data_IF_366773426312
#
_entry.id   IF_366773426312
#
_cell.length_a   1.000
_cell.length_b   1.000
_cell.length_c   1.000
_cell.angle_alpha   90.00
_cell.angle_beta   90.00
_cell.angle_gamma   90.00
#
_symmetry.space_group_name_H-M   'P 1'
#
loop_
_entity.id
_entity.type
_entity.pdbx_description
1 polymer ?
#
# COMPACT_ATOMS: atom_id res chain seq x y z
N UNK A 1 61.65 -38.02 44.34
CA UNK A 1 61.21 -36.84 43.60
C UNK A 1 59.82 -37.04 43.27
N UNK A 2 58.89 -36.33 43.84
CA UNK A 2 57.00 -36.33 43.79
C UNK A 2 56.80 -35.92 42.47
N UNK A 3 56.73 -36.26 41.43
CA UNK A 3 56.02 -35.84 40.08
C UNK A 3 55.33 -34.36 40.27
N UNK A 4 55.53 -33.54 39.74
CA UNK A 4 54.69 -32.12 39.08
C UNK A 4 53.86 -32.41 38.52
N UNK A 5 53.49 -33.49 37.50
CA UNK A 5 53.20 -33.58 36.29
C UNK A 5 51.35 -33.44 36.60
N UNK A 6 51.01 -34.08 37.80
CA UNK A 6 49.44 -33.74 37.72
C UNK A 6 48.85 -32.17 38.08
N UNK A 7 49.52 -31.53 38.62
CA UNK A 7 49.43 -30.45 39.38
C UNK A 7 49.26 -29.50 37.23
N UNK A 8 50.30 -29.49 36.72
CA UNK A 8 50.89 -28.73 35.21
C UNK A 8 49.44 -29.25 34.41
N UNK A 9 49.19 -30.54 34.27
CA UNK A 9 48.14 -31.10 33.82
C UNK A 9 46.81 -30.40 33.93
N UNK A 10 46.48 -29.85 35.48
CA UNK A 10 45.30 -29.57 35.87
C UNK A 10 45.13 -28.13 35.27
N UNK A 11 46.39 -27.59 35.84
CA UNK A 11 46.47 -26.31 35.15
C UNK A 11 46.18 -25.57 34.04
N UNK A 12 46.81 -26.55 33.01
CA UNK A 12 46.46 -26.38 31.65
C UNK A 12 44.70 -26.95 31.27
N UNK A 13 44.57 -27.77 31.71
CA UNK A 13 42.88 -27.91 31.59
C UNK A 13 42.34 -26.39 31.81
N UNK A 14 42.14 -26.30 33.00
CA UNK A 14 41.75 -24.92 33.82
C UNK A 14 42.16 -23.53 32.64
N UNK A 15 43.20 -23.47 32.43
CA UNK A 15 43.42 -22.30 31.16
C UNK A 15 42.73 -22.99 30.07
N UNK A 16 42.68 -23.97 29.69
CA UNK A 16 41.97 -24.19 27.89
C UNK A 16 40.16 -24.26 28.29
N UNK A 17 39.94 -24.17 29.28
CA UNK A 17 38.66 -24.23 30.08
C UNK A 17 38.27 -22.59 30.26
N UNK A 18 38.95 -21.52 30.72
CA UNK A 18 39.41 -20.38 30.53
C UNK A 18 39.29 -19.75 29.42
N UNK A 19 39.95 -20.21 28.45
CA UNK A 19 40.35 -19.69 26.77
C UNK A 19 38.94 -19.70 26.36
N UNK A 20 38.30 -21.01 26.04
CA UNK A 20 36.94 -21.09 25.48
C UNK A 20 35.74 -20.60 26.47
N UNK A 21 35.53 -20.13 27.91
CA UNK A 21 34.80 -19.77 28.46
C UNK A 21 34.94 -18.15 27.77
N UNK A 22 36.17 -17.63 27.64
CA UNK A 22 36.52 -16.07 26.83
C UNK A 22 35.71 -15.99 25.66
N UNK A 23 36.02 -17.16 24.76
CA UNK A 23 35.89 -16.89 23.37
C UNK A 23 33.89 -16.91 23.52
N UNK A 24 33.36 -18.23 23.81
CA UNK A 24 31.96 -18.08 23.63
C UNK A 24 31.22 -16.83 24.40
N UNK A 25 31.74 -15.80 25.20
CA UNK A 25 31.40 -14.76 26.15
C UNK A 25 31.66 -13.48 24.93
N UNK A 26 33.26 -13.34 24.50
CA UNK A 26 33.19 -12.54 23.00
C UNK A 26 31.94 -12.74 21.75
N UNK A 27 32.02 -14.08 21.61
CA UNK A 27 30.73 -14.40 20.12
C UNK A 27 29.27 -13.74 21.11
N UNK A 28 28.74 -14.25 21.90
CA UNK A 28 27.10 -13.56 22.67
C UNK A 28 27.45 -11.84 22.60
N UNK A 29 28.31 -11.58 23.21
CA UNK A 29 28.64 -10.14 23.24
C UNK A 29 28.88 -9.53 21.91
N UNK A 30 29.53 -10.07 21.01
CA UNK A 30 29.33 -9.40 19.49
C UNK A 30 27.45 -9.50 19.00
N UNK A 31 26.98 -10.49 19.24
CA UNK A 31 25.11 -10.76 18.52
C UNK A 31 24.80 -9.83 19.45
N UNK A 32 25.01 -9.74 21.01
CA UNK A 32 24.31 -8.61 21.53
C UNK A 32 24.51 -6.91 21.22
N UNK A 33 25.62 -6.75 20.93
CA UNK A 33 26.17 -5.47 20.33
C UNK A 33 25.49 -5.17 18.57
N UNK A 34 25.37 -6.13 18.08
CA UNK A 34 24.84 -6.10 16.77
C UNK A 34 22.77 -5.67 17.04
N UNK A 35 22.36 -5.81 18.07
CA UNK A 35 21.08 -6.20 18.46
C UNK A 35 21.07 -4.52 19.09
N UNK A 36 22.31 -3.98 19.78
CA UNK A 36 22.15 -2.59 20.28
C UNK A 36 22.24 -1.83 19.13
N UNK A 37 23.50 -2.02 18.24
CA UNK A 37 22.95 -0.77 17.16
C UNK A 37 21.73 -0.81 16.46
N UNK A 38 21.18 -1.93 16.30
CA UNK A 38 19.55 -2.15 16.01
C UNK A 38 18.89 -1.17 16.65
N UNK A 39 18.88 -1.22 18.03
CA UNK A 39 18.46 -0.36 18.87
C UNK A 39 18.45 1.18 18.50
N UNK A 40 19.76 1.41 18.14
CA UNK A 40 20.21 2.99 18.08
C UNK A 40 19.85 3.23 16.59
N UNK A 41 19.80 2.37 15.93
CA UNK A 41 19.10 2.92 14.44
C UNK A 41 17.64 3.20 14.57
N UNK A 42 16.70 2.56 15.33
CA UNK A 42 15.49 2.76 15.50
C UNK A 42 15.24 4.03 16.29
N UNK A 43 15.82 4.64 17.60
CA UNK A 43 16.11 5.77 18.11
C UNK A 43 16.41 7.03 17.45
N UNK A 44 16.95 6.95 16.16
CA UNK A 44 17.46 7.51 15.55
C UNK A 44 16.36 8.10 14.67
N UNK A 45 15.75 7.09 14.38
CA UNK A 45 14.01 7.00 13.54
C UNK A 45 13.26 7.82 14.00
N UNK A 46 12.83 7.47 15.47
CA UNK A 46 12.12 8.22 16.57
C UNK A 46 12.74 9.53 16.71
N UNK A 47 13.89 10.31 16.77
CA UNK A 47 14.36 11.53 17.02
C UNK A 47 13.77 12.37 15.29
N UNK A 48 13.83 11.36 14.26
CA UNK A 48 13.76 12.20 12.98
C UNK A 48 11.73 12.26 12.96
N UNK A 49 10.92 10.89 13.54
CA UNK A 49 9.30 11.75 13.27
C UNK A 49 9.24 12.41 14.39
N UNK A 50 9.66 12.67 15.64
CA UNK A 50 9.47 13.29 16.24
C UNK A 50 9.63 14.82 16.15
N UNK A 51 10.45 15.17 15.31
CA UNK A 51 11.32 16.53 14.54
C UNK A 51 10.27 16.47 13.19
N UNK A 52 9.73 15.26 12.88
CA UNK A 52 8.73 15.62 12.14
C UNK A 52 7.40 15.86 12.39
N UNK A 53 7.31 15.55 13.32
CA UNK A 53 5.43 15.64 14.48
C UNK A 53 5.78 17.44 14.08
N UNK A 54 6.81 17.55 15.09
CA UNK A 54 6.55 19.49 15.27
C UNK A 54 6.75 20.04 14.15
N UNK A 55 7.18 19.29 12.57
CA UNK A 55 6.51 20.04 11.81
C UNK A 55 5.21 20.67 11.56
N UNK A 56 5.00 19.05 11.11
CA UNK A 56 3.34 18.66 10.86
C UNK A 56 2.58 19.83 12.32
N UNK A 57 2.50 19.89 13.63
CA UNK A 57 1.96 20.59 14.09
C UNK A 57 2.11 22.23 13.85
N UNK A 58 3.16 22.43 13.13
CA UNK A 58 3.42 24.00 12.64
C UNK A 58 2.50 24.17 11.83
N UNK A 59 2.14 23.21 10.61
CA UNK A 59 1.18 23.43 9.47
C UNK A 59 -0.12 23.20 9.78
N UNK A 60 -0.85 22.95 10.90
CA UNK A 60 -1.81 22.12 11.33
C UNK A 60 -2.28 20.90 10.33
N UNK A 61 -1.71 19.88 9.67
CA UNK A 61 -2.18 18.95 9.30
C UNK A 61 -2.49 18.09 10.15
N UNK A 62 -3.90 18.06 10.44
CA UNK A 62 -4.45 17.00 11.59
C UNK A 62 -4.04 15.74 11.17
N UNK A 63 -4.39 15.11 9.19
CA UNK A 63 -4.11 14.03 9.04
C UNK A 63 -3.00 13.75 9.15
N UNK A 64 -1.99 14.35 8.96
CA UNK A 64 -0.46 13.95 9.00
C UNK A 64 -0.19 13.51 10.56
N UNK A 65 -0.58 14.56 11.57
CA UNK A 65 -0.34 14.28 12.59
C UNK A 65 -0.78 13.49 13.60
N UNK A 66 -1.81 13.01 13.15
CA UNK A 66 -2.65 11.77 13.93
C UNK A 66 -1.81 10.62 13.63
N UNK A 67 -1.40 9.96 11.96
CA UNK A 67 -0.82 9.23 11.49
C UNK A 67 0.93 9.20 11.95
N UNK A 68 1.31 10.59 12.27
CA UNK A 68 2.88 10.42 13.04
C UNK A 68 2.95 9.95 13.93
N UNK A 69 1.65 10.24 14.87
CA UNK A 69 1.60 10.12 16.75
C UNK A 69 1.83 8.77 17.16
N UNK A 70 0.91 7.69 16.06
CA UNK A 70 0.81 6.41 16.01
C UNK A 70 2.11 5.90 15.76
N UNK A 71 2.83 6.31 14.65
CA UNK A 71 3.74 5.88 14.44
C UNK A 71 5.28 5.94 15.75
N UNK A 72 5.25 7.49 16.10
CA UNK A 72 6.14 7.43 17.55
C UNK A 72 5.79 6.89 18.24
N UNK A 73 4.53 6.42 18.90
CA UNK A 73 4.31 5.51 19.62
C UNK A 73 4.55 3.87 19.83
N UNK A 74 4.39 3.20 18.43
CA UNK A 74 4.71 2.37 17.85
C UNK A 74 5.95 1.83 17.88
N UNK A 75 7.18 3.08 17.96
CA UNK A 75 8.64 2.75 17.49
C UNK A 75 8.68 3.05 19.31
N UNK A 76 8.28 4.14 20.17
CA UNK A 76 8.98 4.32 21.45
C UNK A 76 8.37 2.97 22.09
N UNK A 77 7.71 2.25 22.10
CA UNK A 77 6.62 1.13 23.02
C UNK A 77 8.09 0.23 22.07
N UNK A 78 8.32 -0.04 21.17
CA UNK A 78 9.26 -0.95 20.43
C UNK A 78 10.96 -0.79 20.95
N UNK A 79 10.99 0.44 21.38
CA UNK A 79 12.61 0.86 22.14
C UNK A 79 12.73 0.43 23.22
N UNK A 80 11.15 0.88 24.08
CA UNK A 80 11.52 0.33 25.74
C UNK A 80 11.26 -1.21 26.22
N UNK A 81 10.39 -2.03 24.94
CA UNK A 81 10.59 -3.28 25.36
C UNK A 81 11.66 -3.88 24.50
N UNK A 82 12.56 -3.31 23.84
CA UNK A 82 13.35 -4.37 23.12
C UNK A 82 14.75 -3.72 24.08
N UNK A 83 15.07 -2.46 24.49
CA UNK A 83 15.79 -1.88 25.76
C UNK A 83 16.01 -3.30 27.17
N UNK A 84 14.54 -3.20 27.42
CA UNK A 84 14.58 -4.27 28.42
C UNK A 84 14.83 -5.71 28.33
N UNK A 85 14.83 -6.19 26.89
CA UNK A 85 14.66 -7.66 26.39
C UNK A 85 16.41 -7.61 26.62
N UNK A 86 17.09 -6.80 25.62
CA UNK A 86 18.58 -6.66 25.74
C UNK A 86 19.57 -6.73 27.30
N UNK A 87 18.76 -5.90 28.11
CA UNK A 87 19.09 -6.18 29.56
C UNK A 87 19.09 -7.27 30.07
N UNK A 88 17.91 -8.07 29.20
CA UNK A 88 18.04 -9.45 29.69
C UNK A 88 19.37 -10.38 29.36
N UNK A 89 19.31 -9.99 28.34
CA UNK A 89 20.19 -10.75 27.56
C UNK A 89 21.67 -10.39 28.26
N UNK A 90 22.47 -9.25 28.00
CA UNK A 90 23.58 -9.09 29.01
C UNK A 90 23.25 -9.29 30.45
N UNK A 91 22.17 -9.74 30.69
CA UNK A 91 22.43 -10.03 31.99
C UNK A 91 22.94 -11.89 32.39
N UNK A 92 21.94 -12.29 31.13
CA UNK A 92 22.86 -13.51 30.85
C UNK A 92 24.30 -14.00 30.91
N UNK A 93 24.87 -13.13 29.76
CA UNK A 93 26.52 -12.87 29.56
C UNK A 93 27.27 -12.46 30.77
N UNK A 94 26.41 -12.04 31.39
CA UNK A 94 27.60 -11.63 32.57
C UNK A 94 27.49 -12.36 33.95
N UNK A 95 26.55 -13.34 33.60
CA UNK A 95 25.70 -14.10 35.01
C UNK A 95 26.73 -15.56 35.61
N UNK A 96 27.56 -15.22 36.44
CA UNK A 96 28.58 -16.47 36.92
C UNK A 96 27.63 -17.73 37.56
N UNK A 97 26.46 -17.23 37.63
CA UNK A 97 25.55 -18.55 38.13
C UNK A 97 25.02 -19.60 37.54
N UNK A 98 25.67 -19.44 35.91
CA UNK A 98 25.93 -20.11 34.58
C UNK A 98 27.41 -21.09 34.08
N UNK A 99 27.44 -22.25 33.74
CA UNK A 99 27.81 -22.59 33.39
C UNK A 99 28.03 -22.14 31.66
N UNK A 100 29.11 -22.67 31.30
CA UNK A 100 29.19 -22.26 29.53
C UNK A 100 28.47 -22.94 28.44
N UNK A 101 27.87 -23.99 29.01
CA UNK A 101 26.75 -24.46 28.28
C UNK A 101 25.08 -24.37 28.59
N UNK A 102 25.08 -23.73 29.87
CA UNK A 102 23.80 -23.33 30.62
C UNK A 102 23.61 -21.72 29.83
N UNK A 103 25.26 -20.83 29.95
CA UNK A 103 24.51 -19.71 29.05
C UNK A 103 24.84 -19.44 27.72
N UNK A 104 25.19 -20.25 26.87
CA UNK A 104 24.68 -20.54 25.82
C UNK A 104 23.54 -20.62 25.44
N UNK A 105 23.22 -22.12 26.08
CA UNK A 105 21.31 -22.52 25.83
C UNK A 105 20.35 -21.08 26.31
N UNK A 106 20.89 -20.64 27.40
CA UNK A 106 20.32 -19.67 27.97
C UNK A 106 20.14 -18.18 26.72
N UNK A 107 21.12 -18.13 26.56
CA UNK A 107 21.30 -16.83 25.32
C UNK A 107 20.38 -17.00 24.55
N UNK A 108 20.65 -17.91 23.40
CA UNK A 108 20.10 -18.25 22.47
C UNK A 108 18.46 -18.49 22.62
N UNK A 109 17.87 -19.02 23.67
CA UNK A 109 16.37 -18.75 23.87
C UNK A 109 15.87 -17.39 24.10
N UNK A 110 16.66 -16.71 25.24
CA UNK A 110 16.23 -15.01 25.07
C UNK A 110 16.35 -14.59 23.82
N UNK A 111 16.84 -14.87 22.97
CA UNK A 111 17.61 -14.20 21.62
C UNK A 111 16.30 -14.37 20.80
N UNK A 112 15.91 -15.69 20.59
CA UNK A 112 14.92 -15.81 20.11
C UNK A 112 13.66 -15.78 20.27
N UNK A 113 13.33 -15.14 22.13
CA UNK A 113 12.63 -14.56 22.38
C UNK A 113 12.39 -13.51 22.36
N UNK A 114 13.37 -12.41 21.60
CA UNK A 114 13.60 -11.27 21.86
C UNK A 114 12.74 -11.20 20.08
N UNK A 115 13.24 -11.79 19.20
CA UNK A 115 13.03 -11.71 18.08
C UNK A 115 11.67 -11.61 17.74
N UNK A 116 11.12 -12.73 18.51
CA UNK A 116 9.37 -13.09 18.67
C UNK A 116 8.44 -11.81 18.81
N UNK A 117 9.46 -11.14 20.34
CA UNK A 117 8.77 -9.81 20.57
C UNK A 117 8.73 -8.72 19.88
N UNK A 118 9.51 -8.48 19.02
CA UNK A 118 10.10 -7.46 18.32
C UNK A 118 8.72 -7.51 17.16
N UNK A 119 9.15 -8.96 16.18
CA UNK A 119 8.40 -8.82 15.51
C UNK A 119 6.63 -8.78 15.85
N UNK A 120 6.55 -9.12 17.09
CA UNK A 120 5.09 -8.87 17.04
C UNK A 120 4.60 -7.43 17.83
N UNK A 121 5.33 -6.40 18.14
CA UNK A 121 5.24 -4.92 18.52
C UNK A 121 5.58 -4.33 16.83
N UNK A 122 5.90 -5.00 16.06
CA UNK A 122 6.06 -4.45 14.26
C UNK A 122 5.00 -4.55 13.97
N UNK A 123 3.78 -5.66 14.01
CA UNK A 123 2.35 -5.87 13.55
C UNK A 123 1.41 -4.95 14.85
N UNK A 124 1.77 -4.67 15.82
CA UNK A 124 0.48 -4.18 16.36
C UNK A 124 1.08 -2.65 16.54
N UNK A 125 2.00 -2.51 16.02
CA UNK A 125 1.97 -0.82 15.24
C UNK A 125 1.49 -0.77 14.08
N UNK A 126 1.97 -1.43 13.34
CA UNK A 126 0.98 -1.56 11.77
C UNK A 126 -0.18 -1.67 12.16
N UNK A 127 -0.95 -2.14 12.93
CA UNK A 127 -2.39 -2.16 13.28
C UNK A 127 -2.80 -0.99 13.87
N UNK A 128 -2.37 -0.58 15.12
CA UNK A 128 -2.46 0.54 14.96
C UNK A 128 -2.34 1.63 13.97
N UNK A 129 -1.77 2.03 13.58
CA UNK A 129 -1.27 2.87 12.31
C UNK A 129 -2.12 2.47 11.30
N UNK A 130 -3.23 1.48 10.79
CA UNK A 130 -4.22 1.45 9.72
C UNK A 130 -5.72 1.29 10.70
N UNK A 131 -5.82 1.28 11.77
CA UNK A 131 -6.72 1.99 12.71
C UNK A 131 -7.22 3.35 12.63
N UNK A 132 -6.05 4.25 12.72
CA UNK A 132 -5.45 5.41 12.86
C UNK A 132 -6.11 5.88 11.37
N UNK A 133 -5.82 5.16 10.45
CA UNK A 133 -5.59 5.56 8.91
C UNK A 133 -7.55 5.46 8.37
N UNK A 134 -7.87 4.43 9.26
CA UNK A 134 -8.94 3.86 8.66
C UNK A 134 -9.67 5.00 9.04
N UNK A 135 -10.28 5.83 10.53
CA UNK A 135 -10.94 6.48 10.86
C UNK A 135 -10.72 7.74 10.23
N UNK A 136 -9.14 8.05 9.78
CA UNK A 136 -9.02 9.51 8.65
C UNK A 136 -10.28 9.23 7.68
N UNK A 137 -9.96 8.08 6.79
CA UNK A 137 -10.57 7.89 5.57
C UNK A 137 -12.43 7.80 6.24
N UNK A 138 -12.59 7.02 7.17
CA UNK A 138 -14.01 7.66 7.91
C UNK A 138 -14.70 9.22 7.81
N UNK A 139 -13.57 9.83 8.53
CA UNK A 139 -14.10 11.28 8.43
C UNK A 139 -14.13 12.16 7.06
N UNK A 140 -13.46 11.48 6.31
CA UNK A 140 -13.37 12.27 4.59
C UNK A 140 -14.36 11.42 4.18
N UNK A 141 -15.48 10.60 4.26
CA UNK A 141 -16.39 10.11 3.86
C UNK A 141 -15.86 9.12 2.26
N UNK A 142 -14.42 8.97 2.39
CA UNK A 142 -14.16 8.05 1.23
C UNK A 142 -14.24 6.84 1.87
N UNK A 143 -15.15 6.20 1.55
CA UNK A 143 -16.12 4.93 2.11
C UNK A 143 -14.98 3.90 1.07
N UNK A 144 -14.61 4.40 -0.25
CA UNK A 144 -13.41 3.09 -0.46
C UNK A 144 -12.30 2.48 -0.12
N UNK A 145 -11.55 3.79 0.33
CA UNK A 145 -10.35 3.87 1.35
C UNK A 145 -10.63 2.61 2.44
N UNK A 146 -11.55 3.26 3.07
CA UNK A 146 -12.25 2.47 4.51
C UNK A 146 -12.61 1.19 4.50
N UNK A 147 -13.57 1.02 3.49
CA UNK A 147 -13.55 -0.55 2.92
C UNK A 147 -11.94 -1.69 2.42
N UNK A 148 -11.20 -0.67 1.93
CA UNK A 148 -9.71 -1.07 1.76
C UNK A 148 -9.27 -1.52 2.96
N UNK A 149 -9.00 -0.25 3.89
CA UNK A 149 -8.44 -0.16 5.10
C UNK A 149 -8.84 -1.61 6.26
N UNK A 150 -10.37 -1.62 6.40
CA UNK A 150 -10.74 -2.64 7.10
C UNK A 150 -10.61 -4.26 6.98
N UNK A 151 -10.64 -4.19 5.26
CA UNK A 151 -10.16 -5.25 5.27
C UNK A 151 -8.76 -5.78 5.46
N UNK A 152 -7.90 -4.81 5.57
CA UNK A 152 -6.53 -5.11 5.79
C UNK A 152 -6.00 -5.35 6.87
N UNK A 153 -6.70 -4.66 7.76
CA UNK A 153 -7.03 -4.39 9.30
C UNK A 153 -7.47 -5.86 10.01
N UNK A 154 -8.13 -6.44 9.33
CA UNK A 154 -9.05 -7.85 9.98
C UNK A 154 -8.00 -8.90 9.62
N UNK A 155 -7.44 -8.86 8.56
CA UNK A 155 -6.45 -9.27 8.31
C UNK A 155 -5.05 -9.58 9.06
N UNK A 156 -4.48 -8.24 9.48
CA UNK A 156 -3.33 -8.34 10.19
C UNK A 156 -3.94 -8.72 12.03
N UNK A 157 -5.24 -8.49 12.41
CA UNK A 157 -5.77 -8.71 13.28
C UNK A 157 -5.19 -10.16 13.52
N UNK A 158 -6.25 -10.62 12.98
CA UNK A 158 -6.09 -12.46 12.47
C UNK A 158 -4.63 -12.80 12.60
N UNK A 159 -3.97 -12.12 11.84
CA UNK A 159 -2.25 -12.75 12.09
C UNK A 159 -1.40 -12.36 13.22
N UNK A 160 -2.20 -11.14 14.13
CA UNK A 160 -1.37 -11.01 15.49
C UNK A 160 -1.84 -12.18 16.45
N UNK A 161 -3.16 -11.83 16.46
CA UNK A 161 -4.12 -13.05 17.34
C UNK A 161 -3.12 -14.29 16.93
N UNK A 162 -2.87 -15.46 15.84
CA UNK A 162 -2.12 -16.24 15.90
C UNK A 162 -0.73 -16.35 16.27
N UNK A 163 -0.13 -15.17 15.60
CA UNK A 163 1.44 -15.01 16.26
C UNK A 163 1.26 -14.95 17.35
N UNK A 164 0.23 -14.44 18.49
CA UNK A 164 0.56 -14.40 19.99
C UNK A 164 0.03 -16.06 20.77
N UNK A 165 -0.75 -16.77 19.70
CA UNK A 165 -0.86 -18.01 20.22
C UNK A 165 -0.03 -18.99 19.85
N UNK A 166 1.03 -18.77 18.80
CA UNK A 166 2.03 -19.63 18.63
C UNK A 166 3.21 -19.06 19.57
N UNK A 167 3.37 -18.18 20.17
CA UNK A 167 4.31 -16.86 21.20
C UNK A 167 3.99 -17.64 22.32
N UNK A 168 2.88 -17.66 23.06
CA UNK A 168 2.89 -18.54 24.31
C UNK A 168 3.09 -19.77 23.91
N UNK A 169 2.79 -20.48 23.31
CA UNK A 169 3.39 -21.96 23.56
C UNK A 169 4.83 -22.79 23.41
N UNK A 170 5.41 -21.11 22.58
CA UNK A 170 6.74 -21.31 23.18
C UNK A 170 7.44 -21.28 24.85
N UNK A 171 6.74 -20.99 25.38
CA UNK A 171 6.93 -20.75 27.26
C UNK A 171 6.69 -22.33 27.59
N UNK A 172 5.86 -22.94 26.88
CA UNK A 172 5.86 -24.65 27.19
C UNK A 172 7.39 -24.97 27.05
N UNK A 173 7.58 -25.11 25.83
CA UNK A 173 8.92 -25.57 25.24
C UNK A 173 10.07 -25.32 26.79
N UNK A 174 9.81 -24.02 26.93
CA UNK A 174 11.05 -23.46 27.87
C UNK A 174 10.81 -24.38 29.18
N UNK A 175 9.96 -24.38 29.81
CA UNK A 175 9.21 -25.21 31.05
C UNK A 175 9.92 -26.63 30.89
N UNK A 176 9.73 -27.46 29.44
CA UNK A 176 9.62 -28.52 29.53
C UNK A 176 11.16 -29.30 29.23
N UNK A 177 12.26 -27.95 29.11
CA UNK A 177 13.66 -27.95 29.44
C UNK A 177 13.75 -27.58 30.34
N UNK A 178 13.54 -26.92 30.98
CA UNK A 178 13.67 -26.78 32.50
C UNK A 178 13.31 -27.74 33.10
N UNK A 179 12.82 -28.47 33.40
CA UNK A 179 11.94 -29.93 33.82
C UNK A 179 12.40 -31.24 33.15
N UNK A 180 13.90 -31.23 32.11
CA UNK A 180 14.69 -32.19 31.81
C UNK A 180 13.65 -33.06 31.12
N UNK A 181 12.75 -32.62 30.38
CA UNK A 181 12.15 -33.49 29.69
C UNK A 181 12.01 -33.06 28.56
N UNK A 182 13.71 -33.40 27.75
CA UNK A 182 13.51 -33.01 26.83
C UNK A 182 13.17 -33.13 25.33
N UNK A 183 12.90 -35.03 25.30
CA UNK A 183 12.07 -35.25 24.13
C UNK A 183 10.79 -34.56 23.76
N UNK A 184 9.81 -34.00 24.91
CA UNK A 184 8.84 -33.39 24.70
C UNK A 184 8.88 -32.02 24.37
N UNK A 185 9.69 -31.53 24.93
CA UNK A 185 10.61 -29.91 24.33
C UNK A 185 10.89 -29.84 23.02
N UNK A 186 11.58 -31.09 22.32
CA UNK A 186 11.90 -31.29 21.15
C UNK A 186 10.96 -31.19 19.85
N UNK A 187 9.96 -32.23 20.27
CA UNK A 187 8.87 -32.28 19.99
C UNK A 187 7.78 -31.14 19.75
N UNK A 188 7.77 -30.24 20.67
CA UNK A 188 6.60 -29.05 20.64
C UNK A 188 7.33 -28.11 20.12
N UNK A 189 8.58 -28.01 19.89
CA UNK A 189 9.63 -26.88 19.25
C UNK A 189 9.23 -27.19 17.93
N UNK A 190 9.25 -28.51 17.43
CA UNK A 190 9.27 -28.56 15.87
C UNK A 190 7.97 -28.32 15.39
N UNK A 191 6.80 -28.83 16.41
CA UNK A 191 5.36 -28.67 16.02
C UNK A 191 5.49 -26.98 16.10
N UNK A 192 6.04 -26.32 16.97
CA UNK A 192 5.84 -24.28 16.67
C UNK A 192 6.34 -24.18 15.35
N UNK A 193 7.87 -24.86 15.06
CA UNK A 193 8.21 -24.39 14.14
C UNK A 193 7.69 -24.49 12.68
N UNK A 194 7.03 -25.61 12.06
CA UNK A 194 6.41 -26.24 11.36
C UNK A 194 5.10 -24.75 11.40
N UNK A 195 4.53 -24.63 12.41
CA UNK A 195 3.40 -23.55 12.28
C UNK A 195 3.70 -22.23 11.84
N UNK A 196 5.18 -21.53 12.38
CA UNK A 196 5.09 -20.61 12.01
C UNK A 196 5.81 -20.18 10.83
N UNK A 197 5.90 -21.56 10.21
CA UNK A 197 6.61 -21.48 8.53
C UNK A 197 5.45 -21.34 8.37
N UNK A 198 4.22 -22.15 8.29
CA UNK A 198 3.07 -22.36 7.73
C UNK A 198 2.31 -20.76 7.63
N UNK A 199 2.33 -20.34 8.93
CA UNK A 199 1.83 -18.82 9.06
C UNK A 199 2.31 -17.72 8.18
N UNK A 200 4.20 -18.02 7.87
CA UNK A 200 4.81 -17.23 7.36
C UNK A 200 4.46 -17.27 5.97
N UNK A 201 4.44 -18.62 5.17
CA UNK A 201 4.12 -18.66 3.86
C UNK A 201 2.39 -18.74 3.19
N UNK A 202 1.26 -18.54 4.71
CA UNK A 202 0.28 -18.22 4.45
C UNK A 202 -0.09 -16.47 4.26
N UNK A 203 0.85 -15.76 4.92
CA UNK A 203 0.81 -14.18 4.95
C UNK A 203 1.33 -13.75 3.59
N UNK A 204 2.76 -14.49 2.87
CA UNK A 204 2.76 -14.11 1.77
C UNK A 204 2.16 -14.75 1.08
N UNK A 205 1.17 -15.88 0.46
CA UNK A 205 0.27 -15.60 -0.02
C UNK A 205 -0.94 -15.06 -0.10
N UNK A 206 -1.34 -14.56 0.92
CA UNK A 206 -2.25 -13.57 1.38
C UNK A 206 -2.03 -12.16 0.60
N UNK A 207 -0.45 -11.45 0.82
CA UNK A 207 -0.40 -10.32 0.27
C UNK A 207 -0.16 -10.21 -1.11
N UNK A 208 0.25 -11.71 -1.90
CA UNK A 208 0.30 -12.17 -3.27
C UNK A 208 -0.85 -12.02 -3.85
N UNK A 209 -2.15 -12.64 -2.84
CA UNK A 209 -3.27 -12.26 -3.50
C UNK A 209 -4.29 -10.72 -3.35
N UNK A 210 -3.82 -10.24 -2.75
CA UNK A 210 -4.15 -8.66 -2.60
C UNK A 210 -3.36 -8.57 -3.70
N UNK A 211 -1.93 -7.96 -4.07
CA UNK A 211 -1.89 -7.33 -5.02
C UNK A 211 -1.98 -7.71 -6.36
N UNK A 212 -2.79 -9.11 -6.66
CA UNK A 212 -3.30 -9.36 -7.90
C UNK A 212 -4.58 -8.67 -7.79
N UNK A 213 -5.74 -8.75 -6.75
CA UNK A 213 -6.86 -8.08 -6.39
C UNK A 213 -6.77 -6.32 -7.08
N UNK A 214 -5.86 -5.93 -6.34
CA UNK A 214 -5.47 -4.34 -6.42
C UNK A 214 -4.91 -4.07 -8.05
N UNK A 215 -3.92 -4.95 -8.59
CA UNK A 215 -3.75 -4.98 -9.58
C UNK A 215 -4.74 -4.77 -10.98
N UNK A 216 -5.88 -5.84 -10.60
CA UNK A 216 -6.99 -6.29 -11.87
C UNK A 216 -8.16 -4.99 -11.67
N UNK A 217 -7.89 -4.28 -9.93
CA UNK A 217 -8.79 -3.43 -9.96
C UNK A 217 -8.40 -1.81 -11.21
N UNK A 218 -6.47 -2.03 -11.03
CA UNK A 218 -6.12 -0.76 -11.93
C UNK A 218 -6.37 -1.09 -12.91
N UNK A 219 -6.25 -2.75 -13.97
CA UNK A 219 -6.34 -2.63 -15.24
C UNK A 219 -8.07 -2.47 -15.91
N UNK A 220 -9.14 -2.89 -14.59
CA UNK A 220 -10.53 -2.55 -14.75
C UNK A 220 -10.80 -0.89 -15.23
N UNK A 221 -9.89 -0.45 -14.12
CA UNK A 221 -9.88 1.49 -14.65
C UNK A 221 -9.41 1.47 -15.66
N UNK A 222 -8.27 1.02 -15.84
CA UNK A 222 -7.70 1.55 -17.22
C UNK A 222 -8.37 1.56 -18.60
N UNK A 223 -9.33 0.23 -18.37
CA UNK A 223 -9.59 -0.44 -19.38
C UNK A 223 -10.83 0.36 -19.48
N UNK A 224 -11.45 1.49 -18.40
CA UNK A 224 -12.69 2.10 -18.27
C UNK A 224 -12.57 3.35 -19.10
N UNK A 225 -11.03 4.11 -18.84
CA UNK A 225 -10.52 5.12 -19.27
C UNK A 225 -10.37 5.04 -20.96
N UNK A 226 -9.79 4.01 -21.24
CA UNK A 226 -9.43 3.70 -22.39
C UNK A 226 -10.08 3.66 -23.34
N UNK A 227 -11.84 3.09 -22.81
CA UNK A 227 -12.48 2.97 -23.73
C UNK A 227 -13.32 4.32 -23.61
N UNK A 228 -13.80 5.28 -22.51
CA UNK A 228 -14.29 6.72 -22.89
C UNK A 228 -13.14 7.71 -24.06
N UNK A 229 -11.82 7.41 -23.90
CA UNK A 229 -10.66 8.14 -24.45
C UNK A 229 -10.98 7.41 -26.13
N UNK A 230 -11.56 6.32 -26.23
CA UNK A 230 -12.12 6.16 -27.57
C UNK A 230 -13.20 6.59 -28.30
N UNK A 231 -14.41 7.07 -27.11
CA UNK A 231 -15.32 7.62 -27.99
C UNK A 231 -15.31 8.95 -27.35
N UNK A 232 -14.46 9.33 -27.14
CA UNK A 232 -14.06 10.72 -27.14
C UNK A 232 -13.36 11.08 -28.71
N UNK A 233 -12.42 10.71 -29.06
CA UNK A 233 -11.67 10.33 -30.06
C UNK A 233 -12.66 10.09 -31.36
N UNK A 234 -13.75 8.87 -31.14
CA UNK A 234 -14.70 8.56 -32.33
C UNK A 234 -15.35 10.07 -32.65
N UNK A 235 -15.30 10.96 -31.88
CA UNK A 235 -16.85 12.25 -31.65
C UNK A 235 -15.75 13.13 -32.15
N UNK A 236 -14.33 13.49 -31.68
CA UNK A 236 -13.26 14.15 -32.84
C UNK A 236 -13.04 14.06 -34.09
N UNK A 237 -12.82 12.40 -34.83
CA UNK A 237 -12.84 11.84 -36.01
C UNK A 237 -14.03 12.78 -36.68
N UNK A 238 -15.34 12.60 -35.98
CA UNK A 238 -16.83 12.86 -36.78
C UNK A 238 -16.58 14.62 -37.01
N UNK A 239 -16.00 15.15 -36.24
CA UNK A 239 -16.00 17.12 -35.92
C UNK A 239 -14.90 17.48 -37.51
N UNK A 240 -14.05 16.40 -37.26
CA UNK A 240 -12.85 16.88 -38.36
C UNK A 240 -13.59 16.63 -39.43
N UNK A 241 -14.07 15.59 -39.84
CA UNK A 241 -14.81 15.18 -40.77
C UNK A 241 -15.69 15.93 -41.47
N UNK A 242 -16.79 16.61 -40.89
CA UNK A 242 -17.32 17.52 -40.87
C UNK A 242 -16.85 19.05 -41.62
N UNK A 243 -15.53 19.21 -40.64
CA UNK A 243 -14.96 20.31 -40.87
C UNK A 243 -14.59 20.28 -42.42
N UNK A 244 -14.03 19.06 -42.60
CA UNK A 244 -13.60 19.35 -43.84
C UNK A 244 -14.24 18.85 -44.85
N UNK A 245 -15.69 18.12 -45.06
CA UNK A 245 -16.90 18.13 -45.83
C UNK A 245 -17.11 19.48 -45.88
N UNK A 246 -17.49 20.55 -44.81
CA UNK A 246 -17.82 22.11 -44.78
C UNK A 246 -16.68 22.84 -45.65
N UNK A 247 -15.21 22.80 -45.75
CA UNK A 247 -14.73 23.92 -46.49
C UNK A 247 -14.55 23.15 -47.91
N UNK A 248 -15.14 22.02 -47.90
CA UNK A 248 -15.41 21.39 -49.46
C UNK A 248 -16.17 22.22 -49.94
N UNK A 249 -17.68 22.34 -49.70
CA UNK A 249 -19.03 23.04 -49.99
C UNK A 249 -18.41 24.30 -50.13
N UNK A 250 -17.90 24.82 -49.00
CA UNK A 250 -17.51 26.06 -49.22
C UNK A 250 -16.50 26.58 -50.46
N UNK A 251 -15.52 25.64 -50.78
CA UNK A 251 -15.13 25.78 -52.09
C UNK A 251 -15.87 25.80 -53.28
N UNK A 252 -16.83 24.61 -53.56
CA UNK A 252 -17.82 24.50 -54.49
C UNK A 252 -19.19 25.52 -54.21
N UNK A 253 -19.29 25.97 -53.30
CA UNK A 253 -20.02 27.27 -53.61
C UNK A 253 -19.63 28.27 -54.30
N UNK A 254 -18.35 28.68 -53.80
CA UNK A 254 -17.58 29.88 -54.30
C UNK A 254 -17.45 29.90 -55.98
N UNK A 255 -17.01 28.13 -56.26
CA UNK A 255 -17.03 28.77 -57.75
C UNK A 255 -18.48 28.81 -57.86
N UNK A 256 -19.62 28.28 -57.82
CA UNK A 256 -21.05 28.69 -58.29
C UNK A 256 -21.49 30.01 -58.36
N UNK A 257 -21.10 30.66 -57.52
CA UNK A 257 -21.24 32.29 -56.90
C UNK A 257 -20.92 33.14 -58.09
N UNK A 258 -19.24 32.61 -58.71
CA UNK A 258 -18.66 33.41 -59.58
C UNK A 258 -19.37 33.36 -60.84
N UNK A 259 -20.31 32.40 -61.07
CA UNK A 259 -21.22 32.58 -62.65
C UNK A 259 -22.32 32.64 -61.96
N UNK A 260 -23.26 32.30 -60.80
CA UNK A 260 -24.29 32.88 -60.89
C UNK A 260 -25.10 34.48 -60.67
N UNK A 261 -25.81 34.89 -61.37
CA UNK A 261 -26.20 35.81 -61.27
C UNK A 261 -28.10 36.59 -60.56
N UNK A 262 -27.99 37.67 -60.43
CA UNK A 262 -29.35 37.79 -59.66
C UNK A 262 -29.60 36.89 -58.62
N UNK A 263 -31.20 36.44 -59.03
CA UNK A 263 -31.68 35.70 -57.62
C UNK A 263 -31.27 34.24 -57.88
N UNK A 264 -30.51 33.51 -58.67
CA UNK A 264 -29.30 32.44 -58.36
C UNK A 264 -28.62 32.49 -57.29
N UNK A 265 -28.29 33.96 -57.28
CA UNK A 265 -27.09 33.95 -56.12
C UNK A 265 -27.62 34.19 -55.04
N UNK A 266 -28.52 34.88 -54.77
CA UNK A 266 -29.57 35.24 -53.42
C UNK A 266 -29.94 33.77 -53.03
N UNK A 267 -30.45 32.48 -53.80
CA UNK A 267 -30.66 31.41 -53.79
C UNK A 267 -29.48 30.09 -53.12
N UNK A 268 -28.29 30.75 -53.93
CA UNK A 268 -27.28 29.94 -53.27
C UNK A 268 -26.64 30.27 -52.09
N UNK A 269 -26.86 31.54 -51.02
CA UNK A 269 -26.77 32.27 -50.06
C UNK A 269 -27.44 32.06 -49.05
N UNK A 270 -28.58 31.57 -49.40
CA UNK A 270 -30.01 31.32 -48.62
C UNK A 270 -29.15 29.82 -48.07
N UNK A 271 -29.07 28.99 -49.18
CA UNK A 271 -29.01 27.71 -49.02
C UNK A 271 -27.63 27.29 -48.54
N UNK A 272 -26.42 28.38 -48.44
CA UNK A 272 -25.35 28.30 -48.11
C UNK A 272 -25.49 28.63 -46.30
N UNK A 273 -25.92 29.19 -45.97
CA UNK A 273 -26.82 30.00 -44.61
C UNK A 273 -27.60 28.80 -43.90
N UNK A 274 -28.19 28.05 -44.24
CA UNK A 274 -29.15 26.74 -43.80
C UNK A 274 -27.86 25.89 -43.80
N UNK A 275 -27.48 25.38 -44.79
CA UNK A 275 -26.45 24.55 -44.27
C UNK A 275 -24.90 25.02 -43.42
N UNK A 276 -24.61 26.07 -43.27
CA UNK A 276 -24.10 26.99 -42.41
C UNK A 276 -24.10 26.57 -40.69
N UNK A 277 -25.84 27.21 -40.26
CA UNK A 277 -26.64 27.26 -39.17
C UNK A 277 -26.60 25.18 -38.92
N UNK A 278 -26.89 24.07 -40.15
CA UNK A 278 -26.65 22.84 -39.56
C UNK A 278 -25.31 22.65 -39.68
N UNK A 279 -24.70 23.07 -40.27
CA UNK A 279 -23.16 22.49 -39.29
C UNK A 279 -22.71 23.18 -37.47
N UNK A 280 -23.36 24.34 -37.62
CA UNK A 280 -23.43 24.47 -36.36
C UNK A 280 -23.62 24.04 -35.03
N UNK A 281 -24.94 23.51 -35.50
CA UNK A 281 -25.76 22.39 -34.94
C UNK A 281 -25.02 21.03 -34.29
N UNK A 282 -24.63 20.72 -35.66
CA UNK A 282 -23.77 19.62 -35.90
C UNK A 282 -22.30 19.27 -34.68
N UNK A 283 -21.58 20.53 -34.97
CA UNK A 283 -20.43 20.70 -34.13
C UNK A 283 -20.80 20.78 -32.51
N UNK A 284 -21.95 21.36 -31.81
CA UNK A 284 -22.61 21.64 -30.69
C UNK A 284 -23.22 20.65 -30.10
N UNK A 285 -23.88 19.12 -31.10
CA UNK A 285 -24.55 18.33 -30.73
C UNK A 285 -22.73 17.49 -30.46
N UNK A 286 -21.41 17.62 -31.24
CA UNK A 286 -20.42 16.66 -30.83
C UNK A 286 -19.66 17.12 -29.78
N UNK A 287 -20.24 18.76 -29.20
CA UNK A 287 -19.67 18.96 -28.00
C UNK A 287 -19.96 18.72 -26.55
N UNK A 288 -21.78 18.63 -26.78
CA UNK A 288 -22.38 17.67 -26.14
C UNK A 288 -22.61 16.38 -26.09
N UNK A 289 -21.92 15.19 -26.64
CA UNK A 289 -21.62 14.14 -26.60
C UNK A 289 -20.44 14.01 -26.24
N UNK A 290 -19.29 14.80 -26.31
CA UNK A 290 -17.91 14.69 -25.54
C UNK A 290 -18.33 14.51 -24.01
N UNK A 291 -19.17 15.87 -23.24
CA UNK A 291 -19.64 16.13 -22.05
C UNK A 291 -20.60 14.85 -21.73
N UNK A 292 -21.59 14.30 -22.50
CA UNK A 292 -21.70 13.18 -21.91
C UNK A 292 -21.54 11.89 -21.14
N UNK A 293 -19.91 11.53 -22.65
CA UNK A 293 -18.93 11.04 -21.71
C UNK A 293 -18.40 10.50 -20.86
N UNK A 294 -17.83 11.98 -20.57
CA UNK A 294 -17.53 12.12 -19.32
C UNK A 294 -18.21 12.08 -18.32
N UNK A 295 -19.69 12.74 -18.46
CA UNK A 295 -20.68 12.90 -16.99
C UNK A 295 -21.28 11.11 -17.06
N UNK A 296 -21.30 10.52 -17.89
CA UNK A 296 -21.99 9.05 -17.86
C UNK A 296 -20.50 8.21 -17.16
N UNK A 297 -19.22 8.53 -17.30
CA UNK A 297 -18.07 8.09 -16.65
C UNK A 297 -18.00 8.20 -15.54
N UNK A 298 -18.75 9.56 -15.05
CA UNK A 298 -18.68 9.39 -13.44
C UNK A 298 -19.92 9.31 -12.84
N UNK A 299 -20.85 8.77 -13.89
CA UNK A 299 -21.77 8.05 -13.32
C UNK A 299 -23.20 9.16 -12.85
N UNK A 300 -23.11 10.09 -13.41
CA UNK A 300 -23.94 11.01 -12.94
C UNK A 300 -25.72 10.94 -13.78
N UNK A 301 -26.20 10.39 -13.47
CA UNK A 301 -27.38 9.73 -14.35
C UNK A 301 -28.82 10.45 -15.19
N UNK A 302 -28.34 11.90 -14.15
CA UNK A 302 -29.01 13.43 -13.75
C UNK A 302 -28.32 14.25 -15.09
N UNK A 303 -27.41 14.45 -15.03
CA UNK A 303 -26.70 15.00 -16.17
C UNK A 303 -26.80 14.60 -17.20
N UNK A 304 -26.60 13.57 -17.17
CA UNK A 304 -26.65 12.58 -18.86
C UNK A 304 -27.79 12.46 -19.46
N UNK A 305 -29.14 12.56 -18.21
CA UNK A 305 -30.38 12.45 -19.09
C UNK A 305 -30.69 13.68 -19.78
N UNK A 306 -30.32 15.42 -18.88
CA UNK A 306 -30.46 16.44 -19.38
C UNK A 306 -29.51 16.43 -21.26
N UNK A 307 -28.40 16.07 -20.64
CA UNK A 307 -27.45 16.08 -22.30
C UNK A 307 -28.02 15.64 -23.24
N UNK A 308 -28.30 14.37 -23.01
CA UNK A 308 -29.69 13.58 -23.78
C UNK A 308 -30.83 14.24 -24.20
N UNK A 309 -31.27 14.51 -24.00
CA UNK A 309 -32.32 15.77 -23.91
C UNK A 309 -32.13 16.84 -24.87
N UNK A 310 -31.21 17.63 -24.75
CA UNK A 310 -30.66 18.79 -25.49
C UNK A 310 -29.97 18.28 -26.88
N UNK A 311 -29.51 17.46 -27.04
CA UNK A 311 -28.80 16.63 -28.16
C UNK A 311 -30.22 16.20 -29.11
N UNK A 312 -31.25 15.56 -28.36
CA UNK A 312 -32.62 15.45 -28.99
C UNK A 312 -32.99 16.18 -29.97
N UNK A 313 -33.23 17.50 -29.09
CA UNK A 313 -33.72 18.66 -29.52
C UNK A 313 -33.06 19.38 -31.10
N UNK A 314 -31.80 19.69 -30.66
CA UNK A 314 -30.81 19.80 -31.57
C UNK A 314 -30.49 18.86 -32.92
N UNK A 315 -31.10 17.48 -32.77
CA UNK A 315 -30.97 16.51 -33.84
C UNK A 315 -32.71 17.03 -34.74
N UNK A 316 -33.60 17.45 -33.73
CA UNK A 316 -35.03 18.24 -34.47
C UNK A 316 -34.60 18.63 -34.79
N UNK A 317 -34.16 20.36 -34.69
CA UNK A 317 -33.84 21.22 -35.64
C UNK A 317 -33.29 21.16 -36.88
N UNK A 318 -31.82 20.30 -36.43
CA UNK A 318 -31.33 19.77 -37.83
C UNK A 318 -32.36 18.77 -39.15
N UNK A 319 -33.13 18.36 -38.71
CA UNK A 319 -34.04 17.43 -39.54
C UNK A 319 -35.07 18.54 -40.14
N UNK A 320 -35.36 19.71 -39.55
CA UNK A 320 -36.34 20.65 -39.72
C UNK A 320 -35.57 21.53 -40.93
N UNK A 321 -34.25 22.16 -40.63
CA UNK A 321 -33.38 22.52 -41.84
C UNK A 321 -33.14 21.86 -42.84
N UNK A 322 -32.98 20.46 -42.74
CA UNK A 322 -32.91 19.26 -44.16
C UNK A 322 -34.20 19.12 -44.85
N UNK A 323 -35.61 20.06 -44.48
CA UNK A 323 -36.67 19.80 -44.80
C UNK A 323 -36.21 20.47 -45.68
N UNK A 324 -36.07 21.59 -45.31
CA UNK A 324 -35.91 23.04 -45.99
C UNK A 324 -35.12 23.20 -47.13
N UNK A 325 -33.81 22.84 -46.62
CA UNK A 325 -32.63 22.72 -48.33
C UNK A 325 -33.18 21.36 -48.87
N UNK A 326 -34.27 20.67 -48.77
CA UNK A 326 -35.15 19.52 -50.04
C UNK A 326 -36.22 20.48 -51.16
N UNK A 327 -36.65 21.67 -50.42
CA UNK A 327 -37.96 22.28 -50.97
C UNK A 327 -37.38 23.19 -52.40
#
# INVERSE_FOLDING_TARGET
MKNPLPLTALLLASSLLALGQDELKAELEETLFELTEQLEERKFTLQELEAEFEGAEAEEDEFHLKMLEAEVDGIANSIERSTESLGRLRGIIDSKDLDAEQRESAFAWALERHHRMVGLLELESESHRLEVELELHQQDDDEDAADRLETRLDRLNARIEKTKAIHSQWEEVAVARKAQQYEKAERLGQTLWIRERDLEVSVQLEHRKLEIEETRRNVDQLRREADMLGEILSVSREMHQRAQDRAAEWTKLKARMKEAQGEQKEELMEQYHLSEEKFHLHNEISSLRRELVFVSSEGDEGEAEELEAIIGDLELEIREIDQQLEK
#
